data_IF_196411012492
#
_entry.id   IF_196411012492
#
_cell.length_a   1.000
_cell.length_b   1.000
_cell.length_c   1.000
_cell.angle_alpha   90.00
_cell.angle_beta   90.00
_cell.angle_gamma   90.00
#
_symmetry.space_group_name_H-M   'P 1'
#
loop_
_entity.id
_entity.type
_entity.pdbx_description
1 polymer ?
#
# COMPACT_ATOMS: atom_id res chain seq x y z
N UNK A 1 -12.45 -2.14 -20.22
CA UNK A 1 -11.08 -2.63 -19.96
C UNK A 1 -10.97 -1.88 -18.46
N UNK A 2 -10.82 -0.44 -18.12
CA UNK A 2 -10.15 0.33 -16.96
C UNK A 2 -11.48 0.04 -15.58
N UNK A 3 -12.72 -0.66 -15.84
CA UNK A 3 -13.61 -1.07 -15.01
C UNK A 3 -13.30 -2.33 -14.26
N UNK A 4 -12.78 -3.01 -15.71
CA UNK A 4 -12.23 -4.68 -15.13
C UNK A 4 -10.99 -4.47 -14.13
N UNK A 5 -10.05 -3.45 -14.12
CA UNK A 5 -9.07 -3.57 -13.47
C UNK A 5 -9.32 -2.71 -12.21
N UNK A 6 -9.76 -1.98 -12.46
CA UNK A 6 -10.12 -1.06 -10.95
C UNK A 6 -10.83 -2.05 -9.91
N UNK A 7 -12.32 -2.71 -10.55
CA UNK A 7 -12.67 -4.25 -9.63
C UNK A 7 -11.46 -5.05 -9.24
N UNK A 8 -10.87 -5.43 -9.97
CA UNK A 8 -9.65 -6.12 -9.46
C UNK A 8 -8.42 -5.77 -8.59
N UNK A 9 -8.35 -4.24 -8.81
CA UNK A 9 -7.28 -3.84 -7.50
C UNK A 9 -8.21 -4.09 -6.54
N UNK A 10 -9.20 -3.09 -6.41
CA UNK A 10 -9.84 -3.19 -5.51
C UNK A 10 -10.27 -4.57 -4.74
N UNK A 11 -10.69 -5.34 -5.34
CA UNK A 11 -10.87 -7.10 -4.73
C UNK A 11 -9.41 -7.36 -4.25
N UNK A 12 -8.32 -7.21 -4.75
CA UNK A 12 -7.31 -7.31 -4.14
C UNK A 12 -6.63 -6.89 -2.87
N UNK A 13 -6.61 -5.12 -2.73
CA UNK A 13 -7.13 -4.23 -2.01
C UNK A 13 -7.50 -4.62 -0.58
N UNK A 14 -9.14 -5.11 -0.65
CA UNK A 14 -9.89 -5.41 0.01
C UNK A 14 -9.47 -6.72 0.62
N UNK A 15 -8.83 -7.77 0.04
CA UNK A 15 -8.73 -9.30 0.25
C UNK A 15 -7.11 -9.31 1.23
N UNK A 16 -6.37 -8.74 0.78
CA UNK A 16 -5.50 -8.17 1.66
C UNK A 16 -5.86 -7.58 3.32
N UNK A 17 -6.13 -6.39 3.12
CA UNK A 17 -6.94 -6.26 4.60
C UNK A 17 -7.95 -6.76 5.58
N UNK A 18 -8.48 -7.67 4.70
CA UNK A 18 -9.14 -8.39 5.03
C UNK A 18 -8.58 -9.64 6.17
N UNK A 19 -7.38 -10.14 4.91
CA UNK A 19 -6.55 -11.05 5.69
C UNK A 19 -5.21 -10.59 7.00
N UNK A 20 -5.24 -8.96 6.67
CA UNK A 20 -4.44 -8.80 7.59
C UNK A 20 -4.94 -8.18 8.75
N UNK A 21 -6.34 -7.79 8.69
CA UNK A 21 -7.30 -7.97 10.50
C UNK A 21 -7.79 -8.71 10.49
N UNK A 22 -7.59 -10.02 9.62
CA UNK A 22 -8.00 -11.62 10.43
C UNK A 22 -6.76 -12.12 11.40
N UNK A 23 -5.61 -12.59 10.12
CA UNK A 23 -4.49 -13.15 10.67
C UNK A 23 -3.18 -12.51 10.91
N UNK A 24 -3.26 -11.51 10.77
CA UNK A 24 -1.72 -10.56 10.95
C UNK A 24 -0.90 -10.60 10.48
N UNK A 25 -1.05 -11.13 9.35
CA UNK A 25 -0.25 -11.79 8.09
C UNK A 25 -0.39 -11.53 6.59
N UNK A 26 0.27 -11.27 5.81
CA UNK A 26 -0.12 -11.26 4.17
C UNK A 26 0.58 -12.50 4.18
N UNK A 27 -0.59 -13.00 3.32
CA UNK A 27 0.24 -14.50 2.69
C UNK A 27 0.74 -13.69 1.33
N UNK A 28 2.25 -14.21 0.71
CA UNK A 28 2.72 -14.20 -0.13
C UNK A 28 2.31 -14.02 -1.91
N UNK A 29 1.22 -15.09 -1.55
CA UNK A 29 0.63 -15.91 -2.84
C UNK A 29 -0.41 -14.80 -2.74
N UNK A 30 -0.61 -13.87 -1.97
CA UNK A 30 -0.83 -12.72 -2.69
C UNK A 30 -1.22 -11.45 -3.19
N UNK A 31 0.22 -11.40 -2.30
CA UNK A 31 0.92 -10.24 -2.18
C UNK A 31 1.94 -10.13 -3.57
N UNK A 32 2.69 -11.03 -3.64
CA UNK A 32 3.80 -10.83 -4.62
C UNK A 32 3.19 -11.19 -6.13
N UNK A 33 2.09 -12.08 -6.41
CA UNK A 33 1.56 -11.80 -7.77
C UNK A 33 0.86 -10.43 -8.46
N UNK A 34 0.48 -9.88 -6.86
CA UNK A 34 -0.34 -8.76 -7.44
C UNK A 34 0.49 -7.70 -7.43
N UNK A 35 1.64 -7.65 -6.83
CA UNK A 35 2.83 -6.31 -7.27
C UNK A 35 3.48 -6.67 -8.65
N UNK A 36 3.61 -7.94 -9.22
CA UNK A 36 4.27 -8.20 -10.35
C UNK A 36 2.83 -7.61 -11.58
N UNK A 37 1.80 -8.22 -11.27
CA UNK A 37 0.61 -7.81 -12.49
C UNK A 37 0.62 -6.19 -12.37
N UNK A 38 0.75 -5.34 -11.02
CA UNK A 38 0.59 -4.46 -11.15
C UNK A 38 1.63 -3.71 -12.11
N UNK A 39 3.01 -3.90 -11.66
CA UNK A 39 4.56 -3.62 -12.11
C UNK A 39 4.10 -4.21 -14.01
N UNK A 40 3.98 -4.80 -14.17
CA UNK A 40 3.53 -5.33 -15.54
C UNK A 40 2.99 -4.85 -16.42
N UNK A 41 1.41 -4.29 -15.85
CA UNK A 41 0.39 -3.78 -16.63
C UNK A 41 0.98 -2.24 -16.46
N UNK A 42 1.66 -1.49 -15.36
CA UNK A 42 2.31 -0.66 -15.58
C UNK A 42 2.93 0.00 -16.68
N UNK A 43 4.01 -1.00 -16.87
CA UNK A 43 5.23 -1.15 -18.02
C UNK A 43 4.37 -1.38 -19.34
N UNK A 44 3.50 -2.20 -19.53
CA UNK A 44 2.95 -1.95 -21.03
C UNK A 44 1.79 -1.04 -21.35
N UNK A 45 1.20 -0.31 -20.05
CA UNK A 45 0.95 1.19 -20.26
C UNK A 45 1.40 2.47 -20.72
N UNK A 46 2.52 2.10 -20.41
CA UNK A 46 3.83 3.10 -20.46
C UNK A 46 4.12 4.23 -18.84
N UNK A 47 3.99 3.44 -18.04
CA UNK A 47 4.12 4.13 -16.53
C UNK A 47 5.13 3.52 -15.56
N UNK A 48 5.79 2.08 -16.55
CA UNK A 48 6.50 1.46 -16.03
C UNK A 48 7.84 1.86 -14.76
N UNK A 49 8.17 3.00 -15.50
CA UNK A 49 9.24 3.71 -14.60
C UNK A 49 8.85 4.33 -13.17
N UNK A 50 7.74 4.97 -13.38
CA UNK A 50 7.34 5.38 -12.42
C UNK A 50 6.63 4.84 -11.22
N UNK A 51 6.04 3.33 -11.91
CA UNK A 51 5.75 2.08 -10.93
C UNK A 51 6.53 1.84 -9.82
N UNK A 52 8.40 1.25 -10.97
CA UNK A 52 8.93 0.67 -10.43
C UNK A 52 10.02 1.48 -9.27
N UNK A 53 9.61 2.91 -9.85
CA UNK A 53 10.36 4.16 -8.73
C UNK A 53 9.28 4.18 -7.82
N UNK A 54 8.49 3.92 -7.81
CA UNK A 54 7.22 3.88 -6.50
C UNK A 54 7.57 2.72 -5.83
N UNK A 55 7.45 1.60 -6.27
CA UNK A 55 7.33 0.52 -5.93
C UNK A 55 9.21 0.28 -5.13
N UNK A 56 9.93 1.08 -5.44
CA UNK A 56 11.55 0.58 -4.97
C UNK A 56 11.22 1.82 -3.90
N UNK A 57 10.92 2.96 -4.09
CA UNK A 57 11.02 3.80 -2.93
C UNK A 57 10.07 3.30 -1.83
N UNK A 58 8.81 3.47 -1.58
CA UNK A 58 8.02 2.85 -0.37
C UNK A 58 8.85 1.42 -0.09
N UNK A 59 8.60 0.51 -0.84
CA UNK A 59 9.92 -1.03 -0.27
C UNK A 59 11.01 -0.23 0.63
N UNK A 60 11.84 0.18 0.23
CA UNK A 60 13.07 1.08 0.92
C UNK A 60 12.95 1.64 2.07
N UNK A 61 11.68 2.48 2.33
CA UNK A 61 11.52 3.29 3.23
C UNK A 61 11.10 2.07 4.57
N UNK A 62 9.92 1.26 3.85
CA UNK A 62 9.39 0.39 4.25
C UNK A 62 10.22 -0.65 5.08
N UNK A 63 11.18 -1.38 4.47
CA UNK A 63 12.45 -2.47 5.20
C UNK A 63 13.29 -1.75 5.99
N UNK A 64 13.93 0.02 5.97
CA UNK A 64 14.71 0.39 6.74
C UNK A 64 13.96 0.44 8.18
N UNK A 65 12.10 0.92 7.81
CA UNK A 65 11.82 0.86 9.62
C UNK A 65 11.67 -0.66 10.05
N UNK A 66 11.25 -1.63 9.15
CA UNK A 66 11.08 -3.39 9.40
C UNK A 66 12.77 -3.82 10.05
N UNK A 67 13.90 -3.49 9.64
CA UNK A 67 14.74 -3.49 10.42
C UNK A 67 15.52 -2.23 11.18
N UNK A 68 15.13 -1.31 11.52
CA UNK A 68 15.54 -0.23 12.36
C UNK A 68 14.63 -0.46 13.60
N UNK A 69 13.34 -0.92 13.63
CA UNK A 69 12.16 -0.29 14.24
C UNK A 69 11.51 -1.81 14.99
N UNK A 70 12.31 -2.67 15.64
CA UNK A 70 11.85 -4.12 15.50
C UNK A 70 10.45 -4.19 16.31
N UNK A 71 9.30 -4.63 15.66
CA UNK A 71 7.96 -4.32 15.51
C UNK A 71 6.83 -3.54 15.09
N UNK A 72 7.51 -1.99 14.82
CA UNK A 72 6.65 -1.42 14.21
C UNK A 72 5.66 -1.59 13.00
N UNK A 73 6.84 -2.50 11.61
CA UNK A 73 6.60 -2.91 10.94
C UNK A 73 6.75 -4.82 10.41
N UNK A 74 5.97 -5.43 9.85
CA UNK A 74 6.14 -6.66 9.51
C UNK A 74 6.39 -7.04 8.11
N UNK A 75 6.89 -8.22 7.93
CA UNK A 75 7.66 -8.91 6.43
C UNK A 75 6.56 -8.37 5.53
N UNK A 76 4.90 -8.39 5.82
CA UNK A 76 4.26 -8.17 5.12
C UNK A 76 4.05 -7.23 4.25
N UNK A 77 3.82 -6.12 5.01
CA UNK A 77 3.76 -4.76 4.83
C UNK A 77 4.79 -4.37 3.77
N UNK A 78 6.49 -4.55 4.19
CA UNK A 78 7.15 -4.28 3.48
C UNK A 78 7.37 -5.24 1.86
N UNK A 79 6.68 -6.43 1.70
CA UNK A 79 5.98 -7.13 0.62
C UNK A 79 4.77 -6.21 -0.32
N UNK A 80 4.24 -5.79 0.77
CA UNK A 80 2.57 -4.87 0.29
C UNK A 80 3.12 -3.93 -0.40
N UNK A 81 4.10 -3.54 0.57
CA UNK A 81 4.83 -1.60 -0.15
C UNK A 81 5.60 -1.81 -2.01
N UNK A 82 5.56 -2.90 -2.08
CA UNK A 82 6.12 -3.02 -3.66
C UNK A 82 4.70 -3.08 -4.36
N UNK A 83 3.92 -3.56 -4.55
CA UNK A 83 2.60 -3.61 -4.96
C UNK A 83 1.97 -2.30 -5.19
N UNK A 84 1.32 -1.91 -3.60
CA UNK A 84 0.86 -0.45 -3.43
C UNK A 84 1.85 0.60 -3.88
N UNK A 85 3.02 0.40 -3.68
CA UNK A 85 4.11 1.55 -4.27
C UNK A 85 4.34 1.91 -5.56
N UNK A 86 4.32 0.22 -6.23
CA UNK A 86 4.15 0.70 -7.86
C UNK A 86 2.73 1.35 -8.59
N UNK A 87 1.63 0.53 -7.80
CA UNK A 87 0.44 1.14 -7.88
C UNK A 87 0.31 2.45 -8.10
N UNK A 88 0.54 3.13 -7.06
CA UNK A 88 0.54 4.34 -6.70
C UNK A 88 1.59 5.24 -7.46
N UNK A 89 2.38 4.74 -7.37
CA UNK A 89 3.56 5.78 -8.38
C UNK A 89 3.36 5.63 -10.00
N UNK A 90 2.81 4.44 -10.63
CA UNK A 90 2.38 4.69 -11.68
C UNK A 90 0.95 6.06 -11.68
N UNK A 91 0.48 6.44 -10.82
CA UNK A 91 -0.38 7.70 -10.80
C UNK A 91 0.12 8.76 -10.50
N UNK A 92 1.02 8.74 -10.49
CA UNK A 92 2.29 10.21 -10.14
C UNK A 92 2.69 10.51 -8.61
N UNK A 93 3.48 11.04 -8.41
CA UNK A 93 3.96 11.51 -7.07
C UNK A 93 3.32 11.82 -5.80
N UNK A 94 1.79 12.74 -6.34
CA UNK A 94 0.98 13.02 -5.30
C UNK A 94 0.51 11.96 -5.05
N UNK A 95 0.01 11.04 -5.76
CA UNK A 95 -0.80 9.71 -5.35
C UNK A 95 0.17 8.86 -4.67
N UNK A 96 1.17 8.79 -4.71
CA UNK A 96 2.44 7.85 -3.81
C UNK A 96 2.45 8.41 -2.38
N UNK A 97 2.80 9.88 -2.59
CA UNK A 97 2.75 10.45 -1.46
C UNK A 97 1.81 10.73 -0.39
N UNK A 98 0.80 10.98 -0.75
CA UNK A 98 -1.02 10.81 -0.04
C UNK A 98 -0.80 9.04 0.32
N UNK A 99 -0.53 8.39 -0.38
CA UNK A 99 -0.07 6.60 0.29
C UNK A 99 0.65 6.50 1.20
N UNK A 100 1.46 6.69 1.11
CA UNK A 100 3.25 7.20 2.06
C UNK A 100 2.30 6.93 3.41
N UNK A 101 1.84 8.64 3.19
CA UNK A 101 2.05 9.68 4.36
C UNK A 101 0.62 9.18 5.15
N UNK A 102 -0.38 9.08 4.34
CA UNK A 102 -1.71 8.69 4.76
C UNK A 102 -1.51 7.35 5.43
N UNK A 103 -1.04 6.41 5.15
CA UNK A 103 -0.66 4.83 5.33
C UNK A 103 -0.22 5.21 7.13
N UNK A 104 0.90 5.82 7.22
CA UNK A 104 1.57 6.34 8.46
C UNK A 104 0.98 6.83 9.32
N UNK A 105 0.41 7.89 8.86
CA UNK A 105 -0.78 8.74 10.03
C UNK A 105 -1.93 7.81 10.53
N UNK A 106 -2.58 7.20 9.39
CA UNK A 106 -3.73 6.24 9.86
C UNK A 106 -3.11 5.28 11.09
N UNK A 107 -2.30 4.72 10.74
CA UNK A 107 -1.62 3.13 11.79
C UNK A 107 -1.33 4.19 12.81
N UNK A 108 -0.28 4.89 12.92
CA UNK A 108 0.07 5.78 13.85
C UNK A 108 -1.03 6.43 15.06
N UNK A 109 -2.15 7.20 14.20
CA UNK A 109 -3.22 7.48 15.05
C UNK A 109 -3.88 6.63 15.79
N UNK A 110 -4.18 5.31 15.07
CA UNK A 110 -4.80 4.08 15.16
C UNK A 110 -4.21 3.60 16.57
N UNK A 111 -2.70 3.38 16.72
CA UNK A 111 -2.13 3.23 17.59
C UNK A 111 -1.87 3.92 18.78
N UNK A 112 -1.83 5.01 18.67
CA UNK A 112 -1.87 6.32 19.70
C UNK A 112 -2.95 6.28 20.50
N UNK A 113 -4.87 6.21 19.76
CA UNK A 113 -5.80 6.17 20.41
C UNK A 113 -5.91 4.75 21.18
N UNK A 114 -4.93 3.40 20.82
CA UNK A 114 -5.38 2.17 21.52
C UNK A 114 -4.77 2.44 22.70
N UNK A 115 -3.47 2.89 22.84
CA UNK A 115 -2.35 3.06 23.87
C UNK A 115 -2.96 3.75 25.18
N UNK A 116 -3.94 5.27 24.32
CA UNK A 116 -4.48 5.78 25.04
C UNK A 116 -5.55 5.08 26.00
N UNK A 117 -5.88 3.79 25.34
CA UNK A 117 -6.93 3.21 25.95
C UNK A 117 -6.18 1.82 26.88
N UNK A 118 -5.33 1.97 27.05
CA UNK A 118 -4.67 0.63 27.72
C UNK A 118 -4.33 0.07 26.92
N UNK A 119 -4.23 -0.48 25.76
CA UNK A 119 -4.23 -1.49 24.68
C UNK A 119 -3.23 -1.60 24.31
N UNK A 120 -1.81 -2.62 24.46
CA UNK A 120 -0.67 -2.54 24.32
C UNK A 120 -0.30 -3.16 22.66
N UNK A 121 -1.53 -3.92 22.16
CA UNK A 121 -1.37 -5.07 21.22
C UNK A 121 -0.72 -4.71 19.85
N UNK A 122 0.21 -5.13 18.56
CA UNK A 122 -0.01 -4.63 17.59
C UNK A 122 -1.30 -4.00 16.70
N UNK A 123 -0.88 -2.92 16.12
CA UNK A 123 -1.96 -2.62 15.05
C UNK A 123 -1.68 -2.79 13.42
N UNK A 124 -2.37 -3.65 12.71
CA UNK A 124 -2.10 -4.20 11.63
C UNK A 124 -2.05 -3.22 10.64
N UNK A 125 -1.22 -2.77 9.74
CA UNK A 125 -0.95 -1.92 8.85
C UNK A 125 -1.02 -1.66 7.74
N UNK A 126 -1.70 -2.81 7.19
CA UNK A 126 -2.25 -3.28 5.88
C UNK A 126 -3.60 -2.56 6.16
N UNK A 127 -4.31 -2.46 6.32
CA UNK A 127 -5.41 -1.98 6.06
C UNK A 127 -5.21 -0.41 5.89
N UNK A 128 -4.70 -0.10 6.66
CA UNK A 128 -4.24 1.63 6.37
C UNK A 128 -3.52 2.05 5.02
N UNK A 129 -2.43 1.25 4.27
CA UNK A 129 -2.28 1.20 3.36
C UNK A 129 -3.27 0.73 1.80
N UNK A 130 -3.68 -0.24 2.22
CA UNK A 130 -4.61 -0.42 1.14
C UNK A 130 -5.34 1.09 1.04
N UNK A 131 -6.42 1.42 2.21
CA UNK A 131 -7.40 2.48 2.40
C UNK A 131 -6.73 3.63 1.44
N UNK A 132 -5.43 3.98 1.96
CA UNK A 132 -4.60 4.74 1.78
C UNK A 132 -4.09 5.13 -0.02
N UNK A 133 -3.94 3.64 -0.45
CA UNK A 133 -3.82 3.51 -1.96
C UNK A 133 -5.00 3.96 -2.58
N UNK A 134 -6.34 2.97 -1.98
CA UNK A 134 -7.41 2.96 -3.06
C UNK A 134 -7.88 4.64 -2.77
N UNK A 135 -7.61 5.63 -1.81
CA UNK A 135 -7.69 6.68 -1.86
C UNK A 135 -7.00 7.24 -3.09
N UNK A 136 -5.76 7.75 -2.96
CA UNK A 136 -4.81 7.80 -4.04
C UNK A 136 -5.35 7.50 -5.38
N UNK A 137 -5.41 6.41 -5.61
CA UNK A 137 -5.70 6.23 -6.65
C UNK A 137 -6.92 6.91 -7.50
N UNK A 138 -7.97 6.62 -6.70
CA UNK A 138 -9.29 7.51 -6.94
C UNK A 138 -9.47 8.86 -6.90
N UNK A 139 -8.04 9.58 -6.02
CA UNK A 139 -8.01 11.07 -6.55
C UNK A 139 -7.73 11.32 -7.60
N UNK A 140 -6.61 10.71 -8.04
CA UNK A 140 -5.51 10.39 -9.44
C UNK A 140 -6.47 10.45 -10.33
N UNK A 141 -7.73 9.90 -10.46
CA UNK A 141 -8.57 9.58 -11.57
C UNK A 141 -9.37 10.83 -11.95
N UNK A 142 -10.18 11.50 -10.30
CA UNK A 142 -10.93 12.45 -10.45
C UNK A 142 -10.03 13.87 -10.89
N UNK A 143 -9.13 14.16 -10.11
CA UNK A 143 -8.14 15.05 -10.59
C UNK A 143 -7.04 14.94 -11.31
N UNK A 144 -7.11 15.15 -12.74
CA UNK A 144 -5.79 15.53 -13.68
C UNK A 144 -4.54 15.90 -13.68
N UNK A 145 -4.90 17.22 -12.45
CA UNK A 145 -4.21 17.83 -12.12
C UNK A 145 -2.69 17.71 -11.26
N UNK A 146 -3.28 16.56 -10.88
CA UNK A 146 -2.04 15.78 -9.74
C UNK A 146 -1.47 14.56 -10.19
N UNK A 147 -1.28 14.58 -11.35
CA UNK A 147 -1.00 13.33 -12.01
C UNK A 147 0.95 13.99 -13.11
#
# INVERSE_FOLDING_TARGET
MGEIAFAAVAGWLIALSVHDLRYRRLPNVLTLPGAVVILVVAALTGHGLEALLGALALTGIYAVVHLGAAGALGAGDVKLAVGVGGLTGAFGMQAWALCAIGASLLTGLWGGVRVLRGVRTPVPHGPAMCLTAAAAVVMALTDPTLR
#
